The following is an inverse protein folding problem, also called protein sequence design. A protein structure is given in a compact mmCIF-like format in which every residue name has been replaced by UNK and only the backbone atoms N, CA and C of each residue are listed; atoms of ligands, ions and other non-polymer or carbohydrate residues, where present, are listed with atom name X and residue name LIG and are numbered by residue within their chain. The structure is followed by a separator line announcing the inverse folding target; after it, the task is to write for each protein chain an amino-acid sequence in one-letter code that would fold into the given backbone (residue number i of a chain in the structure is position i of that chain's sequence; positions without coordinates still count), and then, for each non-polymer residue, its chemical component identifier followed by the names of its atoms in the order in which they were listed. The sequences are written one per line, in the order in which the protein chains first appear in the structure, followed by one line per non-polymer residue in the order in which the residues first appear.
data_IF_799723892577
#
_entry.id   IF_799723892577
#
_cell.length_a   1.000
_cell.length_b   1.000
_cell.length_c   1.000
_cell.angle_alpha   90.00
_cell.angle_beta   90.00
_cell.angle_gamma   90.00
#
_symmetry.space_group_name_H-M   'P 1'
#
loop_
_entity.id
_entity.type
_entity.pdbx_description
1 polymer ?
#
# COMPACT_ATOMS: atom_id res chain seq x y z
N UNK A 1 7.05 18.98 -11.12
CA UNK A 1 6.81 18.16 -10.15
C UNK A 1 6.31 16.75 -10.39
N UNK A 2 6.65 15.66 -10.56
CA UNK A 2 5.58 14.45 -10.89
C UNK A 2 5.71 13.76 -9.46
N UNK A 3 4.47 13.47 -9.38
CA UNK A 3 3.81 12.58 -7.90
C UNK A 3 3.40 11.07 -8.84
N UNK A 4 4.59 10.35 -8.40
CA UNK A 4 4.20 8.43 -8.16
C UNK A 4 3.67 8.36 -7.43
N UNK A 5 2.43 7.65 -7.85
CA UNK A 5 1.50 7.34 -6.59
C UNK A 5 1.66 5.45 -6.76
N UNK A 6 2.42 5.73 -5.18
CA UNK A 6 2.83 4.51 -4.83
C UNK A 6 1.36 3.70 -4.96
N UNK A 7 0.95 2.21 -5.23
CA UNK A 7 -0.14 1.67 -4.19
C UNK A 7 -0.28 1.09 -3.13
N UNK A 8 -1.11 1.59 -2.20
CA UNK A 8 -1.52 0.80 -0.50
C UNK A 8 -0.72 -0.44 -0.72
N UNK A 9 -0.04 -0.96 -0.40
CA UNK A 9 -0.38 -2.52 -0.18
C UNK A 9 -0.70 -3.13 1.57
N UNK A 10 -0.86 -3.94 1.95
CA UNK A 10 -1.72 -5.09 2.90
C UNK A 10 -1.11 -6.24 2.92
N UNK A 11 -0.88 -6.87 4.46
CA UNK A 11 -0.90 -8.61 4.58
C UNK A 11 -2.35 -8.55 4.69
N UNK A 12 -2.92 -9.73 4.00
CA UNK A 12 -4.39 -10.14 4.49
C UNK A 12 -4.07 -12.13 4.95
N UNK A 13 -4.27 -11.85 6.99
CA UNK A 13 -4.31 -13.01 7.90
C UNK A 13 -4.88 -13.86 7.20
N UNK A 14 -6.09 -13.91 5.96
CA UNK A 14 -6.84 -15.14 5.59
C UNK A 14 -6.35 -16.10 4.42
N UNK A 15 -5.98 -14.82 3.26
CA UNK A 15 -5.02 -15.51 1.77
C UNK A 15 -3.43 -15.31 2.73
N UNK A 16 -3.14 -14.65 3.77
CA UNK A 16 -1.88 -15.00 3.73
C UNK A 16 -0.66 -14.81 3.13
N UNK A 17 -1.10 -13.82 2.57
CA UNK A 17 -0.17 -12.89 1.27
C UNK A 17 -0.37 -11.01 1.02
N UNK A 18 0.25 -10.79 0.77
CA UNK A 18 0.27 -8.81 0.14
C UNK A 18 -0.42 -9.02 -0.73
N UNK A 19 -1.34 -8.05 -0.05
CA UNK A 19 -2.30 -7.74 -1.45
C UNK A 19 -2.57 -5.93 -1.64
N UNK A 20 -3.14 -5.79 -2.91
CA UNK A 20 -3.02 -3.83 -3.12
C UNK A 20 -4.05 -3.22 -2.11
N UNK A 21 -3.99 -2.71 -1.26
CA UNK A 21 -4.88 -1.91 -0.73
C UNK A 21 -5.01 -0.45 -1.23
N UNK A 22 -6.57 -0.19 -2.18
CA UNK A 22 -6.64 1.29 -2.20
C UNK A 22 -7.06 2.11 -1.62
N UNK A 23 -7.67 1.02 -0.17
CA UNK A 23 -8.19 2.66 0.76
C UNK A 23 -7.55 2.01 2.30
N UNK A 24 -7.57 2.35 3.24
CA UNK A 24 -6.62 2.16 4.76
C UNK A 24 -7.10 1.05 4.89
N UNK A 25 -8.50 0.89 5.24
CA UNK A 25 -9.56 0.08 6.14
C UNK A 25 -10.38 -0.85 4.97
N UNK A 26 -9.58 -0.63 3.66
CA UNK A 26 -10.55 -1.88 3.02
C UNK A 26 -10.64 -3.12 3.22
N UNK A 27 -11.65 -3.68 2.29
CA UNK A 27 -11.77 -5.15 2.11
C UNK A 27 -10.51 -5.73 1.22
N UNK A 28 -10.03 -7.03 1.76
CA UNK A 28 -8.68 -7.62 1.01
C UNK A 28 -9.60 -8.20 -0.25
N UNK A 29 -9.34 -7.79 -1.65
CA UNK A 29 -9.95 -7.67 -3.24
C UNK A 29 -9.86 -9.26 -3.44
N UNK A 30 -9.23 -9.70 -2.30
CA UNK A 30 -8.80 -11.85 -2.94
C UNK A 30 -10.08 -12.04 -2.01
N UNK A 31 -10.62 -12.12 -0.73
CA UNK A 31 -11.61 -13.18 0.01
C UNK A 31 -12.61 -11.68 0.63
N UNK A 32 -12.66 -10.61 0.25
CA UNK A 32 -13.42 -9.65 0.80
C UNK A 32 -13.15 -10.02 2.64
N UNK A 33 -12.39 -10.60 3.22
CA UNK A 33 -11.81 -9.95 4.69
C UNK A 33 -11.07 -8.62 4.74
N UNK A 34 -11.89 -8.21 5.96
CA UNK A 34 -11.28 -7.08 6.32
C UNK A 34 -10.08 -7.22 7.61
N UNK A 35 -9.95 -8.02 8.09
CA UNK A 35 -8.47 -8.81 8.39
C UNK A 35 -7.14 -8.41 7.53
N UNK A 36 -6.78 -7.42 7.34
CA UNK A 36 -5.91 -6.49 6.04
C UNK A 36 -5.04 -5.51 7.05
N UNK A 37 -3.64 -5.86 7.67
CA UNK A 37 -2.95 -5.07 8.08
C UNK A 37 -2.49 -4.49 6.70
N UNK A 38 -2.16 -2.91 7.05
CA UNK A 38 -1.32 -2.12 5.92
C UNK A 38 0.34 -2.58 6.84
N UNK A 39 0.90 -2.39 4.91
CA UNK A 39 2.20 -2.41 5.79
C UNK A 39 2.83 -1.73 4.74
N UNK A 40 2.37 -1.34 3.39
CA UNK A 40 2.77 -0.08 3.06
C UNK A 40 2.26 0.51 2.09
N UNK A 41 2.88 1.75 1.73
CA UNK A 41 1.62 2.98 0.72
C UNK A 41 1.46 4.21 1.53
N UNK A 42 2.24 4.30 3.03
CA UNK A 42 2.55 5.61 3.75
C UNK A 42 3.88 6.71 3.24
N UNK A 43 4.73 5.64 2.67
CA UNK A 43 6.43 6.06 2.57
C UNK A 43 6.31 7.17 1.50
N UNK A 44 6.41 8.41 2.18
CA UNK A 44 7.06 9.23 1.05
C UNK A 44 8.25 9.67 0.90
N UNK A 45 8.60 9.43 -0.36
CA UNK A 45 10.49 9.26 -1.06
C UNK A 45 10.73 9.88 -1.43
N UNK A 46 11.69 10.79 -1.49
CA UNK A 46 12.29 12.09 -1.97
C UNK A 46 13.24 11.48 -3.03
N UNK A 47 12.88 11.42 -4.13
CA UNK A 47 13.39 10.57 -5.77
C UNK A 47 14.28 10.69 -5.61
N UNK A 48 14.97 12.16 -5.73
CA UNK A 48 16.28 12.97 -6.07
C UNK A 48 16.46 14.15 -6.00
N UNK A 49 17.55 14.82 -5.07
CA UNK A 49 17.87 16.53 -4.54
C UNK A 49 19.34 16.39 -5.62
N UNK A 50 18.53 17.82 -6.98
CA UNK A 50 19.44 18.28 -7.40
C UNK A 50 20.57 19.22 -6.26
N UNK A 51 21.64 19.25 -6.56
CA UNK A 51 22.76 19.69 -5.58
C UNK A 51 22.97 20.53 -6.94
N UNK A 52 23.41 22.31 -6.84
CA UNK A 52 23.82 23.03 -7.57
C UNK A 52 25.12 23.75 -6.58
#
# INVERSE_FOLDING_TARGET
MEIVSVPGAGWCMLCAETVPMQELYGACPKCGSHQVQATGGTEMRVKEIEIE
#
